data_IF_276605287741
#
_entry.id   IF_276605287741
#
_cell.length_a   1.000
_cell.length_b   1.000
_cell.length_c   1.000
_cell.angle_alpha   90.00
_cell.angle_beta   90.00
_cell.angle_gamma   90.00
#
_symmetry.space_group_name_H-M   'P 1'
#
loop_
_entity.id
_entity.type
_entity.pdbx_description
1 polymer ?
2 water ?
#
# COMPACT_ATOMS: atom_id res chain seq x y z
N UNK A 1 -10.72 5.95 14.77
CA UNK A 1 -10.80 4.77 15.69
C UNK A 1 -9.47 3.99 15.62
N UNK A 2 -9.43 2.80 16.22
CA UNK A 2 -8.27 1.89 16.19
C UNK A 2 -8.68 0.42 16.20
N UNK A 3 -9.96 0.11 16.06
CA UNK A 3 -10.50 -1.27 16.16
C UNK A 3 -9.81 -2.16 15.12
N UNK A 4 -9.82 -1.71 13.87
CA UNK A 4 -9.08 -2.34 12.74
C UNK A 4 -7.60 -2.32 13.10
N UNK A 5 -7.03 -1.12 13.23
CA UNK A 5 -5.61 -0.88 13.60
C UNK A 5 -5.21 -1.90 14.66
N UNK A 6 -5.95 -1.91 15.78
CA UNK A 6 -5.67 -2.73 17.00
C UNK A 6 -5.54 -4.20 16.58
N UNK A 7 -6.26 -4.62 15.53
CA UNK A 7 -6.22 -6.01 14.98
C UNK A 7 -4.84 -6.31 14.35
N UNK A 8 -3.93 -5.34 14.30
CA UNK A 8 -2.72 -5.41 13.43
C UNK A 8 -1.46 -4.91 14.14
N UNK A 9 -1.59 -3.91 15.02
CA UNK A 9 -0.45 -3.25 15.72
C UNK A 9 0.23 -4.21 16.72
N UNK A 10 1.47 -3.88 17.11
CA UNK A 10 2.19 -4.50 18.24
C UNK A 10 2.81 -5.83 17.87
N UNK A 11 3.71 -6.36 18.71
CA UNK A 11 4.34 -7.70 18.53
C UNK A 11 3.23 -8.76 18.48
N UNK A 12 2.14 -8.51 19.20
CA UNK A 12 0.93 -9.39 19.31
C UNK A 12 0.46 -9.80 17.91
N UNK A 13 0.21 -8.83 17.05
CA UNK A 13 -0.41 -9.05 15.72
C UNK A 13 0.67 -8.90 14.63
N UNK A 14 1.91 -9.31 14.93
CA UNK A 14 3.06 -9.20 13.99
C UNK A 14 2.83 -10.16 12.83
N UNK A 15 2.54 -11.43 13.15
CA UNK A 15 2.25 -12.48 12.16
C UNK A 15 1.14 -12.07 11.21
N UNK A 16 -0.06 -11.83 11.74
CA UNK A 16 -1.27 -11.45 10.96
C UNK A 16 -0.90 -10.38 9.93
N UNK A 17 -0.09 -9.39 10.32
CA UNK A 17 0.31 -8.23 9.47
C UNK A 17 1.27 -8.70 8.37
N UNK A 18 2.34 -9.39 8.76
CA UNK A 18 3.34 -9.99 7.83
C UNK A 18 2.59 -10.87 6.82
N UNK A 19 1.78 -11.81 7.34
CA UNK A 19 0.82 -12.67 6.58
C UNK A 19 0.08 -11.81 5.55
N UNK A 20 -0.46 -10.68 5.99
CA UNK A 20 -1.27 -9.74 5.18
C UNK A 20 -0.41 -9.13 4.08
N UNK A 21 0.80 -8.72 4.42
CA UNK A 21 1.70 -7.98 3.50
C UNK A 21 2.01 -8.90 2.31
N UNK A 22 2.38 -10.16 2.56
CA UNK A 22 2.76 -11.16 1.53
C UNK A 22 1.72 -11.24 0.41
N UNK A 23 0.44 -11.31 0.78
CA UNK A 23 -0.68 -11.32 -0.18
C UNK A 23 -0.88 -9.96 -0.81
N UNK A 24 0.18 -9.40 -1.39
CA UNK A 24 0.16 -8.07 -2.08
C UNK A 24 0.76 -8.25 -3.47
N UNK A 25 0.33 -7.43 -4.43
CA UNK A 25 0.87 -7.42 -5.82
C UNK A 25 2.39 -7.64 -5.77
N UNK A 26 3.08 -6.79 -5.00
CA UNK A 26 4.52 -6.45 -5.13
C UNK A 26 5.35 -7.44 -4.34
N UNK A 27 4.86 -7.83 -3.17
CA UNK A 27 5.54 -8.76 -2.22
C UNK A 27 5.57 -10.17 -2.81
N UNK A 28 4.43 -10.62 -3.33
CA UNK A 28 4.23 -11.97 -3.90
C UNK A 28 4.97 -12.99 -3.02
N UNK A 29 4.34 -13.37 -1.90
CA UNK A 29 4.79 -14.41 -0.94
C UNK A 29 6.33 -14.45 -0.88
N UNK A 30 6.99 -13.30 -0.95
CA UNK A 30 8.39 -13.11 -0.51
C UNK A 30 8.35 -12.58 0.93
N UNK A 31 8.70 -13.40 1.92
CA UNK A 31 8.53 -13.05 3.36
C UNK A 31 9.58 -12.01 3.77
N UNK A 32 10.87 -12.29 3.55
CA UNK A 32 11.98 -11.35 3.90
C UNK A 32 11.52 -9.93 3.57
N UNK A 33 11.01 -9.76 2.34
CA UNK A 33 10.63 -8.48 1.71
C UNK A 33 9.49 -7.82 2.48
N UNK A 34 8.55 -8.60 2.99
CA UNK A 34 7.47 -8.11 3.87
C UNK A 34 8.10 -7.67 5.19
N UNK A 35 8.78 -8.58 5.89
CA UNK A 35 9.40 -8.33 7.22
C UNK A 35 10.12 -6.97 7.17
N UNK A 36 10.79 -6.69 6.05
CA UNK A 36 11.44 -5.39 5.77
C UNK A 36 10.38 -4.31 5.60
N UNK A 37 9.42 -4.52 4.70
CA UNK A 37 8.34 -3.52 4.41
C UNK A 37 7.52 -3.27 5.69
N UNK A 38 7.37 -4.28 6.56
CA UNK A 38 6.66 -4.13 7.88
C UNK A 38 7.36 -3.02 8.65
N UNK A 39 8.66 -3.20 8.86
CA UNK A 39 9.53 -2.31 9.65
C UNK A 39 9.53 -0.90 9.02
N UNK A 40 9.60 -0.82 7.70
CA UNK A 40 9.79 0.45 6.96
C UNK A 40 8.55 1.36 7.07
N UNK A 41 7.35 0.79 7.26
CA UNK A 41 6.06 1.48 7.00
C UNK A 41 5.24 1.69 8.27
N UNK A 42 4.24 2.57 8.18
CA UNK A 42 3.37 3.03 9.32
C UNK A 42 1.90 2.70 9.02
N UNK A 43 1.31 1.77 9.79
CA UNK A 43 -0.15 1.46 9.79
C UNK A 43 -0.95 2.73 9.98
N UNK A 44 -2.02 2.94 9.21
CA UNK A 44 -3.00 4.04 9.42
C UNK A 44 -4.42 3.53 9.16
N UNK A 45 -5.33 3.79 10.09
CA UNK A 45 -6.77 3.52 9.94
C UNK A 45 -7.35 4.79 9.34
N UNK A 46 -8.22 4.65 8.34
CA UNK A 46 -8.74 5.78 7.50
C UNK A 46 -10.27 5.73 7.49
N UNK A 47 -10.95 6.77 7.96
CA UNK A 47 -12.43 6.83 7.96
C UNK A 47 -12.95 6.82 6.52
N UNK A 48 -14.12 6.23 6.31
CA UNK A 48 -14.93 6.46 5.09
C UNK A 48 -14.82 7.94 4.71
N UNK A 49 -14.40 8.22 3.47
CA UNK A 49 -14.37 9.56 2.87
C UNK A 49 -13.05 10.23 3.10
N UNK A 50 -12.20 9.62 3.91
CA UNK A 50 -10.89 10.18 4.27
C UNK A 50 -9.97 10.01 3.05
N UNK A 51 -9.39 11.13 2.58
CA UNK A 51 -8.42 11.21 1.43
C UNK A 51 -7.00 10.77 1.85
N UNK A 52 -6.41 9.75 1.26
CA UNK A 52 -4.96 9.49 1.50
C UNK A 52 -4.11 10.31 0.51
N UNK A 53 -4.68 10.78 -0.62
CA UNK A 53 -3.92 11.42 -1.75
C UNK A 53 -4.81 12.43 -2.50
N UNK A 54 -4.45 13.71 -2.42
CA UNK A 54 -4.86 14.77 -3.38
C UNK A 54 -4.10 14.52 -4.68
N UNK A 55 -4.76 14.69 -5.83
CA UNK A 55 -4.14 14.54 -7.18
C UNK A 55 -3.64 15.92 -7.62
N UNK A 56 -2.46 15.97 -8.24
CA UNK A 56 -1.71 17.22 -8.46
C UNK A 56 -0.60 17.37 -7.42
N UNK A 57 -0.70 16.64 -6.30
CA UNK A 57 0.29 16.65 -5.19
C UNK A 57 1.56 15.90 -5.59
N UNK A 58 2.59 16.03 -4.77
CA UNK A 58 3.91 15.39 -4.96
C UNK A 58 4.21 14.48 -3.77
N UNK A 59 3.19 13.75 -3.29
CA UNK A 59 3.36 12.69 -2.27
C UNK A 59 4.19 11.58 -2.91
N UNK A 60 5.43 11.39 -2.46
CA UNK A 60 6.26 10.22 -2.82
C UNK A 60 5.69 8.97 -2.12
N UNK A 61 4.76 9.16 -1.18
CA UNK A 61 4.13 8.08 -0.36
C UNK A 61 3.44 7.06 -1.28
N UNK A 62 3.51 5.78 -0.90
CA UNK A 62 2.75 4.68 -1.54
C UNK A 62 2.18 3.78 -0.43
N UNK A 63 0.88 3.50 -0.48
CA UNK A 63 0.12 2.75 0.56
C UNK A 63 -0.20 1.31 0.08
N UNK A 64 0.18 0.32 0.88
CA UNK A 64 -0.42 -1.04 0.82
C UNK A 64 -1.79 -1.05 1.51
N UNK A 65 -2.86 -1.33 0.77
CA UNK A 65 -4.22 -1.52 1.34
C UNK A 65 -4.27 -2.88 2.03
N UNK A 66 -4.24 -2.94 3.37
CA UNK A 66 -4.16 -4.23 4.13
C UNK A 66 -5.56 -4.75 4.39
N UNK A 67 -6.51 -3.84 4.62
CA UNK A 67 -7.93 -4.18 4.78
C UNK A 67 -8.74 -3.01 4.32
N UNK A 68 -9.96 -3.25 3.82
CA UNK A 68 -10.90 -2.21 3.33
C UNK A 68 -10.67 -1.87 1.86
N UNK A 69 -11.22 -0.75 1.42
CA UNK A 69 -11.38 -0.43 -0.02
C UNK A 69 -11.06 1.04 -0.23
N UNK A 70 -10.33 1.33 -1.30
CA UNK A 70 -9.97 2.71 -1.72
C UNK A 70 -10.56 3.00 -3.09
N UNK A 71 -11.19 4.17 -3.23
CA UNK A 71 -11.81 4.65 -4.49
C UNK A 71 -10.89 5.69 -5.15
N UNK A 72 -10.08 5.23 -6.14
CA UNK A 72 -9.35 6.08 -7.14
C UNK A 72 -10.35 7.02 -7.80
N UNK A 73 -10.00 8.29 -7.97
CA UNK A 73 -10.86 9.31 -8.61
C UNK A 73 -10.02 10.35 -9.34
N UNK A 74 -10.45 10.73 -10.54
CA UNK A 74 -9.70 11.67 -11.41
C UNK A 74 -10.71 12.69 -11.92
N UNK A 75 -10.36 13.96 -11.83
CA UNK A 75 -11.11 15.09 -12.42
C UNK A 75 -12.61 15.04 -12.06
N UNK A 76 -13.01 14.23 -11.08
CA UNK A 76 -14.38 14.25 -10.48
C UNK A 76 -15.11 12.93 -10.65
N UNK A 77 -14.43 11.96 -11.28
CA UNK A 77 -15.03 10.73 -11.87
C UNK A 77 -14.34 9.53 -11.27
N UNK A 78 -15.11 8.68 -10.57
CA UNK A 78 -14.60 7.41 -10.05
C UNK A 78 -13.98 6.50 -11.11
N UNK A 79 -12.87 5.85 -10.78
CA UNK A 79 -12.05 5.09 -11.77
C UNK A 79 -12.13 3.61 -11.39
N UNK A 80 -11.16 3.12 -10.63
CA UNK A 80 -11.10 1.74 -10.10
C UNK A 80 -11.51 1.83 -8.62
N UNK A 81 -11.63 0.69 -7.94
CA UNK A 81 -11.45 0.60 -6.46
C UNK A 81 -10.41 -0.50 -6.17
N UNK A 82 -9.31 -0.09 -5.55
CA UNK A 82 -8.29 -1.00 -5.00
C UNK A 82 -8.81 -1.52 -3.65
N UNK A 83 -8.34 -2.68 -3.21
CA UNK A 83 -8.89 -3.43 -2.07
C UNK A 83 -7.76 -4.15 -1.35
N UNK A 84 -8.09 -4.86 -0.28
CA UNK A 84 -7.13 -5.69 0.47
C UNK A 84 -6.21 -6.38 -0.52
N UNK A 85 -4.89 -6.28 -0.34
CA UNK A 85 -3.87 -6.94 -1.18
C UNK A 85 -3.30 -6.05 -2.29
N UNK A 86 -4.01 -5.00 -2.73
CA UNK A 86 -3.50 -4.08 -3.78
C UNK A 86 -2.66 -2.94 -3.15
N UNK A 87 -2.33 -1.90 -3.93
CA UNK A 87 -1.54 -0.71 -3.51
C UNK A 87 -1.99 0.53 -4.32
N UNK A 88 -1.49 1.72 -4.01
CA UNK A 88 -1.98 2.99 -4.63
C UNK A 88 -0.81 3.95 -4.92
N UNK A 89 -0.81 4.58 -6.12
CA UNK A 89 -0.06 5.82 -6.42
C UNK A 89 0.86 5.71 -7.64
N UNK A 90 2.01 5.03 -7.47
CA UNK A 90 3.22 5.10 -8.35
C UNK A 90 3.98 3.75 -8.33
N UNK A 91 5.11 3.68 -9.05
CA UNK A 91 5.96 2.46 -9.26
C UNK A 91 7.07 2.77 -10.29
N UNK A 98 6.78 12.94 -11.90
CA UNK A 98 5.38 13.27 -12.26
C UNK A 98 4.55 13.57 -10.99
N UNK A 99 3.57 14.52 -11.04
CA UNK A 99 2.66 14.77 -9.93
C UNK A 99 1.69 13.59 -9.73
N UNK A 100 0.62 13.77 -8.96
CA UNK A 100 -0.26 12.64 -8.53
C UNK A 100 -1.38 12.46 -9.54
N UNK A 101 -1.60 11.20 -9.91
CA UNK A 101 -2.57 10.77 -10.94
C UNK A 101 -3.98 11.05 -10.43
N UNK A 102 -4.35 10.40 -9.31
CA UNK A 102 -5.73 10.35 -8.77
C UNK A 102 -5.76 10.86 -7.31
N UNK A 103 -6.92 11.41 -6.92
CA UNK A 103 -7.39 11.65 -5.53
C UNK A 103 -7.97 10.37 -4.93
N UNK A 104 -7.12 9.47 -4.42
CA UNK A 104 -7.56 8.27 -3.67
C UNK A 104 -8.26 8.72 -2.40
N UNK A 105 -9.34 8.02 -2.00
CA UNK A 105 -10.15 8.25 -0.76
C UNK A 105 -10.66 6.90 -0.21
N UNK A 106 -11.04 6.83 1.07
CA UNK A 106 -11.45 5.55 1.72
C UNK A 106 -12.94 5.31 1.52
N UNK A 107 -13.31 4.09 1.10
CA UNK A 107 -14.72 3.59 1.09
C UNK A 107 -14.88 2.72 2.32
N UNK A 108 -15.52 3.28 3.35
CA UNK A 108 -15.60 2.68 4.69
C UNK A 108 -14.29 2.79 5.44
N UNK A 109 -14.25 2.22 6.64
CA UNK A 109 -13.02 2.09 7.43
C UNK A 109 -12.06 1.27 6.61
N UNK A 110 -10.84 1.77 6.46
CA UNK A 110 -9.72 1.12 5.77
C UNK A 110 -8.46 1.27 6.63
N UNK A 111 -7.63 0.23 6.61
CA UNK A 111 -6.26 0.21 7.17
C UNK A 111 -5.27 0.14 5.99
N UNK A 112 -4.20 0.93 6.06
CA UNK A 112 -3.11 1.02 5.05
C UNK A 112 -1.75 0.85 5.75
N UNK A 113 -0.70 0.54 4.99
CA UNK A 113 0.72 0.71 5.41
C UNK A 113 1.42 1.74 4.51
N UNK A 114 1.78 2.89 5.07
CA UNK A 114 2.32 4.05 4.32
C UNK A 114 3.85 3.95 4.24
N UNK A 115 4.40 4.10 3.03
CA UNK A 115 5.87 4.11 2.74
C UNK A 115 6.23 5.34 1.90
N UNK A 116 7.51 5.69 1.91
CA UNK A 116 8.10 6.72 1.02
C UNK A 116 8.77 5.98 -0.15
N UNK A 117 8.53 6.47 -1.39
CA UNK A 117 9.24 6.08 -2.64
C UNK A 117 10.67 5.68 -2.29
N UNK A 118 11.38 6.58 -1.59
CA UNK A 118 12.82 6.47 -1.19
C UNK A 118 13.09 5.13 -0.49
N UNK A 119 12.60 4.95 0.75
CA UNK A 119 12.75 3.69 1.55
C UNK A 119 12.29 2.50 0.72
N UNK A 120 11.20 2.68 -0.03
CA UNK A 120 10.54 1.63 -0.84
C UNK A 120 11.59 0.99 -1.75
N UNK A 121 12.29 1.81 -2.53
CA UNK A 121 13.18 1.38 -3.64
C UNK A 121 14.44 0.71 -3.05
N UNK A 122 15.00 1.22 -1.96
CA UNK A 122 16.16 0.58 -1.30
C UNK A 122 15.75 -0.82 -0.82
N UNK A 123 14.45 -1.07 -0.62
CA UNK A 123 13.92 -2.43 -0.33
C UNK A 123 13.79 -3.18 -1.66
N UNK A 124 12.91 -2.69 -2.54
CA UNK A 124 12.86 -3.03 -4.00
C UNK A 124 14.24 -3.52 -4.46
N UNK A 125 15.23 -2.61 -4.50
CA UNK A 125 16.54 -2.76 -5.21
C UNK A 125 17.36 -3.94 -4.66
N UNK A 126 17.09 -4.39 -3.42
CA UNK A 126 17.87 -5.45 -2.71
C UNK A 126 17.23 -6.83 -2.92
N UNK A 127 15.95 -6.88 -3.35
CA UNK A 127 15.14 -8.11 -3.58
C UNK A 127 15.30 -8.62 -5.01
N UNK A 128 16.05 -9.74 -5.22
CA UNK A 128 16.10 -10.38 -6.53
C UNK A 128 14.67 -10.69 -6.98
N UNK A 129 13.85 -11.14 -6.04
CA UNK A 129 12.51 -11.72 -6.27
C UNK A 129 11.59 -10.68 -6.90
N UNK A 130 11.52 -9.49 -6.30
CA UNK A 130 10.66 -8.38 -6.78
C UNK A 130 11.14 -7.95 -8.16
N UNK A 131 12.43 -7.66 -8.25
CA UNK A 131 13.11 -7.20 -9.49
C UNK A 131 12.77 -8.15 -10.63
N UNK A 132 12.89 -9.46 -10.37
CA UNK A 132 12.53 -10.55 -11.31
C UNK A 132 11.06 -10.36 -11.75
N UNK A 133 10.15 -10.09 -10.81
CA UNK A 133 8.67 -10.04 -11.04
C UNK A 133 8.28 -8.79 -11.84
N UNK A 134 8.99 -7.68 -11.67
CA UNK A 134 8.75 -6.41 -12.41
C UNK A 134 9.26 -6.54 -13.86
N UNK A 135 10.29 -7.36 -14.07
CA UNK A 135 10.89 -7.61 -15.40
C UNK A 135 9.91 -8.42 -16.26
N UNK A 136 9.33 -9.48 -15.69
CA UNK A 136 8.38 -10.40 -16.38
C UNK A 136 7.21 -9.59 -16.95
N UNK A 137 6.73 -8.60 -16.18
CA UNK A 137 5.51 -7.77 -16.47
C UNK A 137 5.90 -6.56 -17.34
N UNK A 138 7.07 -6.59 -17.99
CA UNK A 138 7.62 -5.43 -18.73
C UNK A 138 7.33 -5.58 -20.23
N UNK A 139 6.68 -6.67 -20.65
CA UNK A 139 6.27 -6.96 -22.05
C UNK A 139 5.41 -5.79 -22.60
N UNK A 140 5.56 -5.47 -23.90
CA UNK A 140 5.02 -4.25 -24.54
C UNK A 140 3.79 -3.71 -23.83
#
# INVERSE_FOLDING_TARGET
>A
MGALLDRFSGDEKKGRLIEAVCGQDLVANDKDLAEQIVAAGVLQEIADGDVIIKQGDWDDDLFLILAGKMQITINGRPQTVREAGTHVGELTGTSPARPRTATVSAIGEALVLRLKRTVLDEITRDSPAYLKRMLDVVAGRLDERNKGIGQTNDIPRIFVISSSEKIGVANEIVRNLDSKEIAVQLWDKGTFGISDYPISSLMDAIESSDFTIAVVGADDTLTMRGETHQVARDNVHLEFGISLGVLGRRRSMLLVCADDGVRLPSDAAGLTTLRYRTGSDDEMKRTVRNACIEAKEHIEKEGVFTDRRAR
#
